data_IF_765858685924
#
_entry.id   IF_765858685924
#
_cell.length_a   1.000
_cell.length_b   1.000
_cell.length_c   1.000
_cell.angle_alpha   90.00
_cell.angle_beta   90.00
_cell.angle_gamma   90.00
#
_symmetry.space_group_name_H-M   'P 1'
#
loop_
_entity.id
_entity.type
_entity.pdbx_description
1 polymer ?
#
# COMPACT_ATOMS: atom_id res chain seq x y z
N UNK A 1 -9.19 -29.53 5.66
CA UNK A 1 -8.26 -28.25 5.27
C UNK A 1 -7.22 -29.19 5.16
N UNK A 2 -6.63 -29.78 3.90
CA UNK A 2 -5.35 -30.20 3.16
C UNK A 2 -4.34 -29.56 3.74
N UNK A 3 -3.58 -30.14 4.12
CA UNK A 3 -2.50 -28.95 4.67
C UNK A 3 -1.33 -29.21 3.71
N UNK A 4 -1.55 -30.18 2.45
CA UNK A 4 -0.17 -30.33 1.37
C UNK A 4 -0.39 -29.38 0.02
N UNK A 5 -2.00 -29.07 0.08
CA UNK A 5 -2.45 -28.16 -1.10
C UNK A 5 -1.98 -26.62 -0.52
N UNK A 6 -2.10 -26.62 0.79
CA UNK A 6 -2.21 -25.11 1.52
C UNK A 6 -0.32 -24.70 0.64
N UNK A 7 0.29 -25.81 1.49
CA UNK A 7 1.93 -25.78 1.05
C UNK A 7 2.24 -25.53 -0.27
N UNK A 8 1.69 -26.35 -0.89
CA UNK A 8 1.87 -26.35 -2.85
C UNK A 8 1.43 -24.58 -2.90
N UNK A 9 0.07 -24.51 -2.56
CA UNK A 9 0.01 -22.83 -3.49
C UNK A 9 1.24 -21.91 -2.66
N UNK A 10 1.12 -22.09 -1.28
CA UNK A 10 2.29 -20.71 -0.56
C UNK A 10 3.64 -20.82 -1.44
N UNK A 11 4.24 -22.22 -1.79
CA UNK A 11 5.05 -22.07 -2.49
C UNK A 11 5.42 -22.07 -4.19
N UNK A 12 4.30 -22.15 -4.13
CA UNK A 12 4.06 -21.36 -6.10
C UNK A 12 5.25 -20.21 -6.48
N UNK A 13 6.37 -20.15 -7.32
CA UNK A 13 6.93 -19.33 -7.64
C UNK A 13 6.19 -17.66 -8.14
N UNK A 14 5.02 -17.64 -8.11
CA UNK A 14 4.28 -16.38 -8.73
C UNK A 14 3.61 -15.62 -7.36
N UNK A 15 3.33 -16.24 -6.29
CA UNK A 15 3.60 -16.40 -4.85
C UNK A 15 4.53 -15.30 -4.13
N UNK A 16 5.61 -16.58 -4.19
CA UNK A 16 6.62 -16.29 -3.60
C UNK A 16 7.20 -14.82 -4.07
N UNK A 17 6.97 -14.48 -5.42
CA UNK A 17 7.73 -13.44 -6.07
C UNK A 17 6.62 -12.49 -5.91
N UNK A 18 5.42 -12.16 -5.53
CA UNK A 18 4.34 -11.13 -5.19
C UNK A 18 4.50 -10.59 -3.73
N UNK A 19 5.13 -12.16 -2.50
CA UNK A 19 5.29 -11.70 -0.95
C UNK A 19 6.52 -10.93 -1.04
N UNK A 20 7.59 -11.37 -1.95
CA UNK A 20 9.07 -10.76 -1.74
C UNK A 20 8.81 -8.97 -2.74
N UNK A 21 7.73 -8.86 -3.46
CA UNK A 21 8.15 -7.58 -4.19
C UNK A 21 7.24 -6.78 -2.81
N UNK A 22 6.30 -7.65 -2.54
CA UNK A 22 5.34 -6.51 -1.07
C UNK A 22 6.06 -6.47 -0.21
N UNK A 23 7.28 -7.49 0.18
CA UNK A 23 7.94 -7.30 1.65
C UNK A 23 9.13 -5.98 1.56
N UNK A 24 9.32 -5.95 -0.07
CA UNK A 24 10.44 -5.11 -0.30
C UNK A 24 9.99 -3.37 0.08
N UNK A 25 8.83 -3.29 -0.66
CA UNK A 25 7.64 -2.50 -0.86
C UNK A 25 7.57 -1.79 0.68
N UNK A 26 7.34 -2.66 1.76
CA UNK A 26 6.71 -2.53 2.84
C UNK A 26 7.67 -1.87 3.61
N UNK A 27 8.91 -2.62 3.40
CA UNK A 27 10.38 -1.86 4.48
C UNK A 27 10.56 -0.53 3.89
N UNK A 28 10.61 -0.70 2.54
CA UNK A 28 10.98 1.14 1.72
C UNK A 28 9.98 1.70 2.15
N UNK A 29 8.91 1.37 2.87
CA UNK A 29 7.81 2.79 3.25
C UNK A 29 7.32 2.46 4.76
N UNK A 30 7.38 1.51 5.02
CA UNK A 30 7.22 1.48 6.69
C UNK A 30 7.99 2.71 7.47
N UNK A 31 9.09 2.34 7.46
CA UNK A 31 10.27 3.15 7.78
C UNK A 31 9.81 4.47 8.03
N UNK A 32 9.40 5.26 6.76
CA UNK A 32 9.70 6.47 6.45
C UNK A 32 8.03 6.87 7.08
N UNK A 33 7.48 6.28 6.66
CA UNK A 33 5.75 6.65 7.07
C UNK A 33 5.68 6.78 8.96
N UNK A 34 5.64 5.34 9.73
CA UNK A 34 6.09 5.79 10.72
C UNK A 34 6.40 6.89 11.45
N UNK A 35 7.06 7.75 10.53
CA UNK A 35 8.22 8.95 11.23
C UNK A 35 7.61 10.21 10.52
N UNK A 36 6.86 10.12 9.32
CA UNK A 36 5.97 11.07 8.99
C UNK A 36 5.42 12.56 9.48
N UNK A 37 5.14 12.32 10.75
CA UNK A 37 4.32 12.98 11.26
C UNK A 37 5.09 14.07 12.21
N UNK A 38 6.55 13.16 12.59
CA UNK A 38 7.72 13.88 13.04
C UNK A 38 8.61 14.83 12.13
N UNK A 39 8.17 13.97 10.84
CA UNK A 39 8.66 15.04 9.46
C UNK A 39 8.05 16.15 9.75
N UNK A 40 6.95 16.20 9.42
CA UNK A 40 6.50 17.29 9.35
C UNK A 40 6.69 18.30 10.60
N UNK A 41 6.48 18.09 11.54
CA UNK A 41 6.38 19.04 13.19
C UNK A 41 8.29 19.59 12.75
N UNK A 42 9.66 18.82 11.98
CA UNK A 42 10.61 19.24 12.13
C UNK A 42 10.40 20.01 11.03
N UNK A 43 9.88 20.18 9.93
CA UNK A 43 9.67 20.78 8.98
C UNK A 43 8.62 22.35 9.25
N UNK A 44 8.44 22.35 10.19
CA UNK A 44 7.72 23.57 11.03
C UNK A 44 5.97 23.39 10.96
N UNK A 45 5.33 22.55 10.46
CA UNK A 45 3.75 22.27 10.46
C UNK A 45 3.24 22.01 11.95
N UNK A 46 2.51 22.78 12.02
CA UNK A 46 2.01 22.94 13.62
C UNK A 46 0.73 21.26 13.73
N UNK A 47 0.63 21.12 15.05
CA UNK A 47 -0.31 19.66 15.12
C UNK A 47 -1.38 19.73 14.18
N UNK A 48 -2.19 20.85 13.97
CA UNK A 48 -3.71 21.10 13.30
C UNK A 48 -3.71 20.77 11.49
N UNK A 49 -1.87 21.34 10.53
CA UNK A 49 -1.64 21.02 9.67
C UNK A 49 -1.47 19.64 9.35
N UNK A 50 -0.71 19.12 10.63
CA UNK A 50 -0.49 17.64 10.31
C UNK A 50 -1.81 16.62 10.52
N UNK A 51 -2.24 16.97 11.40
CA UNK A 51 -3.82 16.79 11.66
C UNK A 51 -4.43 16.64 10.27
N UNK A 52 -4.51 17.72 9.59
CA UNK A 52 -4.86 18.17 8.06
C UNK A 52 -4.67 17.05 7.17
N UNK A 53 -3.24 17.13 7.11
CA UNK A 53 -2.37 15.74 5.84
C UNK A 53 -2.85 14.42 6.51
N UNK A 54 -3.40 14.25 7.62
CA UNK A 54 -3.60 12.76 7.56
C UNK A 54 -4.94 12.48 7.38
N UNK A 55 -5.30 13.40 7.42
CA UNK A 55 -6.92 12.93 6.53
C UNK A 55 -7.12 13.26 5.39
N UNK A 56 -5.74 14.26 4.92
CA UNK A 56 -6.67 14.35 3.06
C UNK A 56 -5.16 12.45 2.83
N UNK A 57 -4.53 11.92 3.62
CA UNK A 57 -3.96 10.86 3.22
C UNK A 57 -5.28 9.84 3.37
N UNK A 58 -5.87 9.61 4.29
CA UNK A 58 -6.97 9.01 4.02
C UNK A 58 -8.32 9.32 3.39
N UNK A 59 -8.54 10.28 3.21
CA UNK A 59 -9.81 11.05 2.25
C UNK A 59 -9.20 9.83 0.66
N UNK A 60 -7.61 10.13 0.60
CA UNK A 60 -7.13 9.70 -0.87
C UNK A 60 -7.27 7.79 -0.86
N UNK A 61 -7.25 7.44 0.86
CA UNK A 61 -7.14 5.70 0.25
C UNK A 61 -8.74 5.42 -0.05
N UNK A 62 -9.69 6.16 1.16
CA UNK A 62 -10.87 6.25 0.64
C UNK A 62 -11.50 6.56 -1.16
N UNK A 63 -11.10 7.14 -2.04
CA UNK A 63 -11.33 7.88 -3.27
C UNK A 63 -10.83 6.30 -3.51
N UNK A 64 -9.44 5.79 -3.60
CA UNK A 64 -9.12 5.10 -4.43
C UNK A 64 -9.73 3.54 -3.95
N UNK A 65 -10.26 3.32 -2.86
CA UNK A 65 -11.60 2.77 -2.56
C UNK A 65 -12.48 2.58 -3.34
N UNK A 66 -13.04 3.41 -3.55
CA UNK A 66 -14.69 3.94 -4.17
C UNK A 66 -14.43 3.81 -5.65
N UNK A 67 -13.29 3.97 -6.31
CA UNK A 67 -13.17 3.60 -7.51
C UNK A 67 -12.53 2.25 -7.95
N UNK A 68 -12.55 1.29 -7.16
CA UNK A 68 -11.27 -0.20 -7.70
C UNK A 68 -11.81 -0.13 -8.87
N UNK A 69 -13.57 -0.73 -8.53
CA UNK A 69 -14.19 -1.48 -9.93
C UNK A 69 -13.42 -0.58 -11.31
N UNK A 70 -13.74 0.81 -11.47
CA UNK A 70 -12.91 1.08 -12.79
C UNK A 70 -11.62 1.35 -12.50
N UNK A 71 -10.77 1.36 -11.58
CA UNK A 71 -9.35 1.03 -12.06
C UNK A 71 -8.92 -0.12 -12.60
N UNK A 72 -9.53 -1.53 -11.99
CA UNK A 72 -9.62 -2.83 -12.46
C UNK A 72 -10.11 -3.15 -13.98
N UNK A 73 -11.22 -2.29 -14.08
CA UNK A 73 -11.96 -2.53 -15.36
C UNK A 73 -10.59 -2.08 -16.71
N UNK A 74 -10.26 -0.89 -16.38
CA UNK A 74 -8.94 -0.11 -17.32
C UNK A 74 -7.88 -0.46 -17.67
N UNK A 75 -7.34 -1.06 -16.40
CA UNK A 75 -5.79 -1.30 -16.27
C UNK A 75 -5.84 -2.61 -15.90
N UNK A 76 -4.28 -3.34 -16.38
CA UNK A 76 -4.04 -4.75 -15.51
C UNK A 76 -3.51 -4.53 -14.39
N UNK A 77 -3.86 -5.69 -13.56
CA UNK A 77 -2.90 -5.90 -11.90
C UNK A 77 -1.60 -5.41 -12.09
N UNK A 78 -0.46 -5.97 -12.70
CA UNK A 78 0.50 -5.40 -13.48
C UNK A 78 0.87 -4.11 -13.49
N UNK A 79 0.02 -3.32 -14.40
CA UNK A 79 0.14 -1.75 -14.06
C UNK A 79 -0.73 -1.29 -13.40
N UNK A 80 -1.46 -1.83 -12.53
CA UNK A 80 -1.85 -0.96 -11.34
C UNK A 80 -0.86 -1.49 -10.27
N UNK A 81 -0.23 -1.86 -10.14
CA UNK A 81 1.16 -2.58 -8.87
C UNK A 81 2.45 -1.57 -9.13
N UNK A 82 2.73 -1.31 -10.96
CA UNK A 82 3.47 -0.59 -11.22
C UNK A 82 3.35 1.20 -10.65
N UNK A 83 2.45 1.34 -11.26
CA UNK A 83 1.50 2.89 -10.82
C UNK A 83 1.76 3.11 -9.68
N UNK A 84 1.38 2.33 -8.60
CA UNK A 84 1.61 2.04 -6.84
C UNK A 84 2.74 2.29 -6.76
N UNK A 85 3.47 1.64 -7.07
CA UNK A 85 5.14 1.96 -6.98
C UNK A 85 5.66 2.88 -7.77
N UNK A 86 5.67 3.57 -8.32
CA UNK A 86 6.51 4.85 -8.81
C UNK A 86 5.69 5.82 -8.49
N UNK A 87 4.43 5.97 -7.97
CA UNK A 87 3.98 7.06 -7.63
C UNK A 87 3.97 6.99 -6.14
N UNK A 88 4.65 6.41 -5.61
CA UNK A 88 5.70 5.97 -4.07
C UNK A 88 7.15 6.52 -4.16
N UNK A 89 7.84 6.36 -5.37
CA UNK A 89 9.11 7.01 -5.61
C UNK A 89 8.49 8.66 -5.74
N UNK A 90 7.84 9.12 -6.89
CA UNK A 90 6.95 10.56 -7.01
C UNK A 90 7.55 11.34 -5.34
N UNK A 91 6.21 10.74 -4.63
CA UNK A 91 6.15 11.07 -3.57
C UNK A 91 7.12 11.50 -2.58
N UNK A 92 7.89 10.24 -2.46
CA UNK A 92 9.38 10.83 -1.85
C UNK A 92 10.08 12.00 -2.29
N UNK A 93 10.29 11.81 -3.71
CA UNK A 93 10.77 13.06 -4.38
C UNK A 93 10.15 14.27 -3.70
N UNK A 94 8.87 14.53 -3.85
CA UNK A 94 8.17 15.44 -3.63
C UNK A 94 8.31 15.70 -2.31
N UNK A 95 8.41 15.03 -1.56
CA UNK A 95 8.49 15.32 0.03
C UNK A 95 10.12 15.60 0.78
N UNK A 96 11.54 15.14 -0.38
CA UNK A 96 12.40 15.71 -0.06
C UNK A 96 12.64 17.50 -0.61
N UNK A 97 12.05 17.72 -1.94
CA UNK A 97 11.90 19.02 -2.70
C UNK A 97 10.83 19.93 -2.28
N UNK A 98 10.13 19.54 -1.53
CA UNK A 98 8.87 20.61 -1.36
C UNK A 98 9.17 21.65 -0.10
N UNK A 99 9.29 22.73 0.03
CA UNK A 99 9.49 24.19 0.56
C UNK A 99 8.73 24.58 1.59
N UNK A 100 7.42 24.74 1.19
CA UNK A 100 6.07 25.07 1.95
C UNK A 100 5.63 23.94 2.20
N UNK A 101 4.81 24.76 3.26
CA UNK A 101 3.80 23.49 4.08
C UNK A 101 2.59 22.83 3.79
N UNK A 102 2.54 23.94 2.49
CA UNK A 102 1.18 23.60 1.67
C UNK A 102 1.24 22.39 0.52
N UNK A 103 2.73 22.27 0.19
CA UNK A 103 3.27 21.32 -0.38
C UNK A 103 3.68 20.18 -0.31
N UNK A 104 3.85 19.89 1.02
CA UNK A 104 4.35 18.98 2.17
C UNK A 104 2.86 18.18 2.31
N UNK A 105 1.66 18.96 2.95
CA UNK A 105 0.31 18.16 2.62
C UNK A 105 -0.51 17.98 1.44
N UNK A 106 -0.02 18.24 0.24
CA UNK A 106 -0.48 18.29 -1.46
C UNK A 106 0.01 16.75 -1.19
N UNK A 107 1.23 16.16 -0.86
CA UNK A 107 2.25 14.71 -1.23
C UNK A 107 1.24 14.21 -0.34
N UNK A 108 0.21 14.05 0.73
CA UNK A 108 -0.79 13.25 0.98
C UNK A 108 -1.35 13.04 0.30
N UNK A 109 -2.19 13.43 -0.67
CA UNK A 109 -2.89 12.97 -1.68
C UNK A 109 -2.46 11.58 -2.46
N UNK A 110 -1.12 11.61 -2.59
CA UNK A 110 -0.43 10.12 -2.87
C UNK A 110 -0.77 8.94 -2.13
N UNK A 111 -0.92 9.01 -0.87
CA UNK A 111 -1.13 7.89 0.11
C UNK A 111 -1.90 6.91 -0.33
N UNK A 112 -3.65 7.09 -0.77
CA UNK A 112 -3.99 6.21 -1.45
C UNK A 112 -3.43 5.12 -2.74
N UNK A 113 -2.54 5.99 -3.93
CA UNK A 113 -1.92 5.64 -4.66
C UNK A 113 -0.82 5.16 -4.06
N UNK A 114 -0.44 4.60 -3.30
CA UNK A 114 0.39 4.19 -2.81
C UNK A 114 0.57 3.23 -1.75
N UNK A 115 -0.65 3.24 -0.69
CA UNK A 115 -0.62 2.04 0.15
C UNK A 115 -2.00 1.19 -0.62
N UNK A 116 -3.17 2.38 -0.81
CA UNK A 116 -4.43 1.56 -1.31
C UNK A 116 -4.61 0.85 -1.99
N UNK A 117 -4.23 1.31 -3.41
CA UNK A 117 -4.18 0.94 -4.76
C UNK A 117 -2.95 -0.45 -4.57
N UNK A 118 -1.56 -0.61 -4.17
CA UNK A 118 -1.07 -1.83 -3.77
C UNK A 118 -1.47 -2.60 -3.64
N UNK A 119 -2.30 -2.20 -1.84
CA UNK A 119 -3.03 -3.36 -1.12
C UNK A 119 -4.27 -4.22 -2.16
N UNK A 120 -4.85 -3.22 -2.63
CA UNK A 120 -6.34 -3.83 -3.05
C UNK A 120 -5.27 -4.67 -4.66
N UNK A 121 -4.55 -4.32 -5.28
CA UNK A 121 -3.71 -5.25 -6.40
C UNK A 121 -3.32 -6.70 -5.73
N UNK A 122 -2.62 -6.33 -5.09
CA UNK A 122 -1.99 -7.58 -4.23
C UNK A 122 -2.86 -8.65 -3.57
N UNK A 123 -4.21 -7.75 -3.07
CA UNK A 123 -5.41 -8.90 -2.60
C UNK A 123 -5.98 -9.87 -4.15
N UNK A 124 -6.61 -8.71 -4.75
CA UNK A 124 -6.80 -9.43 -6.28
C UNK A 124 -5.90 -10.26 -6.69
N UNK A 125 -4.64 -10.00 -6.77
CA UNK A 125 -3.36 -11.07 -6.75
C UNK A 125 -3.42 -12.26 -6.63
N UNK A 126 -3.75 -12.61 -5.09
CA UNK A 126 -3.75 -13.48 -3.97
C UNK A 126 -5.05 -13.99 -5.01
N UNK A 127 -6.03 -13.63 -4.63
CA UNK A 127 -6.98 -14.09 -4.88
C UNK A 127 -7.57 -15.02 -6.59
N UNK A 128 -7.03 -14.95 -7.47
CA UNK A 128 -6.39 -14.96 -8.61
C UNK A 128 -5.33 -16.51 -8.51
N UNK A 129 -4.52 -16.54 -7.38
CA UNK A 129 -3.31 -17.77 -7.51
C UNK A 129 -4.14 -18.53 -6.39
N UNK A 130 -5.32 -18.61 -5.83
CA UNK A 130 -5.95 -19.34 -5.09
C UNK A 130 -7.03 -20.10 -5.17
N UNK A 131 -8.18 -21.15 -5.23
CA UNK A 131 -9.22 -21.20 -5.48
C UNK A 131 -10.36 -20.57 -4.44
N UNK A 132 -11.37 -20.18 -4.97
CA UNK A 132 -12.57 -19.25 -4.07
C UNK A 132 -12.17 -19.92 -2.66
N UNK A 133 -12.11 -20.83 -2.51
CA UNK A 133 -12.34 -22.03 -1.18
C UNK A 133 -11.29 -21.44 -0.20
N UNK A 134 -10.00 -21.26 -0.96
CA UNK A 134 -8.61 -21.39 -0.16
C UNK A 134 -8.50 -19.64 0.02
N UNK A 135 -8.81 -18.78 -0.98
CA UNK A 135 -8.71 -17.05 -1.08
C UNK A 135 -8.55 -16.47 -0.24
N UNK A 136 -9.35 -16.45 0.97
CA UNK A 136 -9.38 -16.19 2.63
C UNK A 136 -8.20 -16.77 3.23
N UNK A 137 -7.53 -17.57 3.15
CA UNK A 137 -6.80 -18.36 3.72
C UNK A 137 -5.00 -17.50 3.03
N UNK A 138 -5.17 -17.57 1.72
CA UNK A 138 -4.03 -16.64 1.03
C UNK A 138 -4.23 -15.30 1.45
N UNK A 139 -5.06 -14.90 1.78
CA UNK A 139 -5.11 -13.44 2.17
C UNK A 139 -4.62 -13.40 3.88
N UNK A 140 -4.80 -14.29 4.13
CA UNK A 140 -4.32 -14.54 5.59
C UNK A 140 -3.06 -14.53 5.72
N UNK A 141 -2.35 -15.59 4.89
CA UNK A 141 -1.43 -15.69 5.19
C UNK A 141 -0.28 -14.36 4.49
N UNK A 142 -0.78 -13.89 3.31
CA UNK A 142 -0.06 -12.84 2.54
C UNK A 142 -0.32 -11.75 3.32
N UNK A 143 -1.42 -11.18 4.12
CA UNK A 143 -1.00 -10.30 5.01
C UNK A 143 -0.01 -10.56 6.24
N UNK A 144 -0.47 -11.69 6.76
CA UNK A 144 0.82 -11.66 7.95
C UNK A 144 2.43 -12.00 7.39
N UNK A 145 2.68 -12.54 6.19
CA UNK A 145 4.02 -12.31 5.54
C UNK A 145 4.58 -11.22 5.62
N UNK A 146 3.45 -10.22 4.20
CA UNK A 146 3.59 -9.24 3.37
C UNK A 146 3.42 -7.69 4.22
N UNK A 147 2.52 -7.74 5.66
CA UNK A 147 2.33 -6.80 6.24
C UNK A 147 2.70 -7.37 7.52
N UNK A 148 3.90 -7.54 7.99
CA UNK A 148 4.65 -7.42 9.25
C UNK A 148 3.57 -5.75 10.25
N UNK A 149 2.83 -5.88 10.65
CA UNK A 149 1.99 -4.64 11.58
C UNK A 149 0.23 -4.20 10.95
N UNK A 150 -0.61 -4.91 11.75
CA UNK A 150 -1.75 -4.89 11.92
C UNK A 150 -1.58 -4.23 12.97
N UNK A 151 -1.59 -3.41 14.09
CA UNK A 151 -1.31 -3.49 15.81
C UNK A 151 -1.77 -1.84 16.09
N UNK A 152 -3.09 -1.74 15.93
CA UNK A 152 -3.70 -0.61 16.38
C UNK A 152 -4.45 0.39 15.94
N UNK A 153 -4.71 0.50 14.46
CA UNK A 153 -6.08 1.39 14.15
C UNK A 153 -7.16 0.95 15.60
#
# INVERSE_FOLDING_TARGET
MDKDEIKHMVTRGDFVRLLAVSLLYRIALTGPLSLLSVYFDYRGLSALEIGFGMIIGGLSEMAIIMWNQTLFDYMSDDTLLTVSIISSGIRWLLLISAKSPFCLLATQVFEGLNYMLFYLVAVQKVNDLFPPELAGAGQTIFGRLSCIWNNGR
#
